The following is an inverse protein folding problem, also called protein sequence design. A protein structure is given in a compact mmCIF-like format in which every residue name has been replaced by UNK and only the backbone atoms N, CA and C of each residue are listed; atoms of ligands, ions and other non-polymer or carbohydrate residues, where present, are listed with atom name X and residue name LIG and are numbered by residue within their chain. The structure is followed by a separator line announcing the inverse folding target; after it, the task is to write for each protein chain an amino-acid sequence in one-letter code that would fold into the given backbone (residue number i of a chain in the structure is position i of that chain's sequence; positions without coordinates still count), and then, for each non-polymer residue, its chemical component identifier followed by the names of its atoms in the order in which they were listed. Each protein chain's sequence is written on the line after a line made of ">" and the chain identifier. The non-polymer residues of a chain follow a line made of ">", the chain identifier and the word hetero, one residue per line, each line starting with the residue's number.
data_IF_008427439805
#
_entry.id   IF_008427439805
#
_cell.length_a   1.000
_cell.length_b   1.000
_cell.length_c   1.000
_cell.angle_alpha   90.00
_cell.angle_beta   90.00
_cell.angle_gamma   90.00
#
_symmetry.space_group_name_H-M   'P 1'
#
loop_
_entity.id
_entity.type
_entity.pdbx_description
1 polymer ?
#
# COMPACT_ATOMS: atom_id res chain seq x y z
N UNK A 1 -31.33 -22.16 15.99
CA UNK A 1 -31.13 -23.61 16.03
C UNK A 1 -30.57 -23.79 14.46
N UNK A 2 -30.55 -23.53 13.48
CA UNK A 2 -29.69 -23.90 12.62
C UNK A 2 -28.55 -23.42 12.66
N UNK A 3 -27.96 -22.56 13.23
CA UNK A 3 -26.61 -22.00 13.02
C UNK A 3 -25.49 -23.01 14.04
N UNK A 4 -26.85 -23.32 15.05
CA UNK A 4 -25.48 -24.37 16.57
C UNK A 4 -25.55 -25.78 15.81
N UNK A 5 -26.38 -26.03 14.95
CA UNK A 5 -26.14 -27.56 14.63
C UNK A 5 -25.07 -27.70 13.29
N UNK A 6 -24.82 -26.19 13.02
CA UNK A 6 -24.23 -25.76 11.26
C UNK A 6 -22.93 -26.09 12.41
N UNK A 7 -22.95 -25.12 13.94
CA UNK A 7 -21.08 -24.99 14.43
C UNK A 7 -20.99 -26.62 15.18
N UNK A 8 -21.70 -27.23 15.09
CA UNK A 8 -21.71 -28.63 15.60
C UNK A 8 -21.43 -29.36 14.79
N UNK A 9 -21.94 -29.69 13.41
CA UNK A 9 -20.95 -30.26 12.19
C UNK A 9 -19.40 -29.92 12.01
N UNK A 10 -19.39 -28.62 12.42
CA UNK A 10 -17.82 -27.71 11.76
C UNK A 10 -17.26 -28.28 12.64
N UNK A 11 -17.58 -28.46 14.73
CA UNK A 11 -16.99 -29.09 15.37
C UNK A 11 -16.75 -30.77 15.06
N UNK A 12 -17.55 -32.10 14.57
CA UNK A 12 -17.17 -32.76 14.47
C UNK A 12 -16.44 -33.41 12.98
N UNK A 13 -16.39 -32.24 12.39
CA UNK A 13 -15.83 -32.78 11.33
C UNK A 13 -14.18 -31.98 11.35
N UNK A 14 -13.75 -31.49 12.26
CA UNK A 14 -12.43 -30.70 12.81
C UNK A 14 -12.34 -29.53 12.00
N UNK A 15 -12.98 -28.93 11.47
CA UNK A 15 -13.05 -27.35 10.75
C UNK A 15 -12.80 -26.74 12.42
N UNK A 16 -13.86 -26.74 13.34
CA UNK A 16 -14.07 -25.62 13.73
C UNK A 16 -13.53 -26.44 15.48
N UNK A 17 -12.74 -25.98 16.77
CA UNK A 17 -12.43 -26.28 18.13
C UNK A 17 -11.28 -27.13 17.62
N UNK A 18 -10.67 -27.19 16.44
CA UNK A 18 -9.32 -28.39 16.50
C UNK A 18 -8.53 -27.68 18.00
N UNK A 19 -7.34 -28.83 17.42
CA UNK A 19 -6.69 -29.15 18.66
C UNK A 19 -5.15 -27.96 17.82
N UNK A 20 -4.65 -26.75 18.78
CA UNK A 20 -3.89 -26.17 18.22
C UNK A 20 -2.23 -26.29 18.19
N UNK A 21 -2.04 -27.26 16.70
CA UNK A 21 -0.89 -27.92 16.53
C UNK A 21 0.18 -27.25 16.83
N UNK A 22 0.32 -25.50 16.74
CA UNK A 22 1.22 -24.03 16.94
C UNK A 22 1.49 -23.99 18.10
N UNK A 23 0.78 -24.27 18.89
CA UNK A 23 1.37 -23.92 20.36
C UNK A 23 2.89 -24.47 21.11
N UNK A 24 2.83 -25.91 20.49
CA UNK A 24 4.39 -25.90 20.81
C UNK A 24 5.53 -24.89 20.34
N UNK A 25 5.33 -24.06 19.01
CA UNK A 25 6.14 -23.42 18.60
C UNK A 25 5.58 -21.90 19.41
N UNK A 26 5.02 -21.51 19.83
CA UNK A 26 4.99 -19.95 20.40
C UNK A 26 6.07 -19.24 21.08
N UNK A 27 7.12 -20.44 21.71
CA UNK A 27 8.26 -20.21 22.00
C UNK A 27 8.94 -19.86 21.26
N UNK A 28 9.00 -20.22 20.33
CA UNK A 28 10.01 -19.96 18.74
C UNK A 28 9.95 -18.55 18.28
N UNK A 29 8.97 -18.05 18.76
CA UNK A 29 7.93 -16.67 17.86
C UNK A 29 9.24 -15.39 18.67
N UNK A 30 9.50 -15.96 20.17
CA UNK A 30 10.13 -14.91 20.84
C UNK A 30 11.94 -14.96 20.33
N UNK A 31 12.23 -15.81 19.85
CA UNK A 31 14.02 -16.22 19.64
C UNK A 31 13.84 -15.61 18.13
N UNK A 32 13.13 -15.50 17.58
CA UNK A 32 13.18 -15.27 16.02
C UNK A 32 13.85 -13.57 15.71
N UNK A 33 15.03 -13.87 15.02
CA UNK A 33 15.73 -12.08 14.54
C UNK A 33 14.11 -11.59 13.92
N UNK A 34 14.39 -10.39 14.65
CA UNK A 34 13.23 -9.57 13.83
C UNK A 34 14.00 -8.58 12.73
N UNK A 35 13.70 -9.44 11.37
CA UNK A 35 14.25 -8.20 10.09
C UNK A 35 13.27 -7.65 9.95
N UNK A 36 13.44 -6.41 8.98
CA UNK A 36 12.70 -5.68 7.88
C UNK A 36 12.46 -6.05 7.02
N UNK A 37 11.08 -6.36 6.34
CA UNK A 37 10.42 -7.21 5.27
C UNK A 37 9.94 -6.00 4.52
N UNK A 38 9.48 -5.14 4.64
CA UNK A 38 8.66 -4.09 4.44
C UNK A 38 8.62 -2.35 4.81
N UNK A 39 8.30 -1.27 3.78
CA UNK A 39 8.54 -0.39 4.54
C UNK A 39 6.52 0.25 3.54
N UNK A 40 6.47 0.85 4.29
CA UNK A 40 5.02 2.23 3.42
C UNK A 40 5.33 3.34 4.07
N UNK A 41 6.09 4.02 2.96
CA UNK A 41 6.51 5.26 2.63
C UNK A 41 5.37 6.39 2.32
N UNK A 42 5.14 6.92 2.91
CA UNK A 42 4.07 8.22 3.36
C UNK A 42 4.57 9.07 1.80
N UNK A 43 4.36 8.93 0.64
CA UNK A 43 5.00 10.16 -0.14
C UNK A 43 4.80 11.25 -0.33
N UNK A 44 3.26 11.00 -0.21
CA UNK A 44 3.02 12.90 -0.05
C UNK A 44 2.16 12.83 1.45
N UNK A 45 1.99 13.69 2.03
CA UNK A 45 1.31 14.11 3.08
C UNK A 45 0.66 15.77 2.58
N UNK A 46 -0.52 15.29 0.99
CA UNK A 46 -1.49 15.90 0.50
C UNK A 46 -2.53 15.13 0.03
N UNK A 47 -3.31 15.75 -1.01
CA UNK A 47 -4.46 14.81 -1.65
C UNK A 47 -5.10 15.36 -2.69
N UNK A 48 -5.50 15.25 -3.59
CA UNK A 48 -6.41 16.04 -4.22
C UNK A 48 -8.19 15.96 -4.48
N UNK A 49 -8.00 14.58 -3.50
CA UNK A 49 -8.98 14.69 -2.87
C UNK A 49 -9.73 14.86 -1.38
N UNK A 50 -11.19 14.81 -1.02
CA UNK A 50 -11.69 15.34 0.52
C UNK A 50 -12.46 13.96 0.55
N UNK A 51 -11.88 12.74 0.40
CA UNK A 51 -12.96 11.58 1.01
C UNK A 51 -13.18 11.69 1.90
N UNK A 52 -14.73 11.48 2.49
CA UNK A 52 -15.24 11.46 3.72
C UNK A 52 -14.57 10.35 4.87
N UNK A 53 -14.43 9.35 4.78
CA UNK A 53 -13.93 8.26 5.22
C UNK A 53 -11.92 8.88 5.76
N UNK A 54 -11.34 9.70 4.76
CA UNK A 54 -10.20 10.15 4.94
C UNK A 54 -9.53 9.81 6.64
N UNK A 55 -8.91 8.82 6.76
CA UNK A 55 -8.36 8.92 8.48
C UNK A 55 -7.20 9.58 8.24
N UNK A 56 -6.53 10.00 7.56
CA UNK A 56 -5.58 11.23 7.34
C UNK A 56 -5.68 12.23 7.04
N UNK A 57 -7.25 13.03 7.07
CA UNK A 57 -7.03 14.37 7.19
C UNK A 57 -6.75 14.81 5.90
N UNK A 58 -7.65 14.62 4.56
CA UNK A 58 -7.19 14.38 3.21
C UNK A 58 -5.29 14.57 2.98
N UNK A 59 -4.98 13.74 3.74
CA UNK A 59 -3.39 13.57 3.53
C UNK A 59 -2.22 14.42 4.56
N UNK A 60 -3.25 15.36 5.92
CA UNK A 60 -1.88 16.05 6.41
C UNK A 60 -2.06 15.17 7.37
N UNK A 61 -2.28 13.99 7.82
CA UNK A 61 -2.31 12.90 9.03
C UNK A 61 -1.98 14.18 10.25
N UNK A 62 -3.04 14.89 10.75
CA UNK A 62 -3.27 15.79 11.77
C UNK A 62 -1.59 16.73 11.89
N UNK A 63 -1.02 16.72 10.69
CA UNK A 63 0.36 17.94 10.42
C UNK A 63 0.19 18.64 9.20
N UNK A 64 1.28 18.98 8.53
CA UNK A 64 0.79 19.99 7.63
C UNK A 64 0.99 19.41 6.06
N UNK A 65 0.76 19.69 5.58
CA UNK A 65 1.00 19.15 3.92
C UNK A 65 2.31 19.71 3.58
N UNK A 66 2.98 18.42 2.95
CA UNK A 66 4.27 18.33 2.93
C UNK A 66 4.27 17.35 1.72
N UNK A 67 5.53 17.05 0.98
CA UNK A 67 5.97 16.18 0.14
C UNK A 67 7.42 15.62 0.47
N UNK A 68 7.44 14.42 0.40
CA UNK A 68 8.96 13.81 1.22
C UNK A 68 10.11 14.21 -0.13
N UNK A 69 11.09 14.28 0.55
CA UNK A 69 12.28 14.60 -0.13
C UNK A 69 12.78 13.36 -0.60
N UNK A 70 13.62 13.13 -1.73
CA UNK A 70 14.22 12.23 -1.99
C UNK A 70 15.15 11.45 -1.17
N UNK A 71 15.95 12.57 -0.32
CA UNK A 71 17.18 12.11 0.10
C UNK A 71 16.53 11.46 1.71
N UNK A 72 14.98 11.76 2.05
CA UNK A 72 14.03 11.11 3.19
C UNK A 72 13.53 9.46 2.58
N UNK A 73 13.26 9.48 1.55
CA UNK A 73 13.19 7.96 0.77
C UNK A 73 14.24 7.48 0.57
N UNK A 74 15.06 8.04 0.36
CA UNK A 74 16.67 7.29 0.04
C UNK A 74 16.93 6.40 1.57
N UNK A 75 17.01 7.44 2.45
CA UNK A 75 17.39 6.93 3.71
C UNK A 75 16.55 5.85 4.22
N UNK A 76 15.45 5.80 4.02
CA UNK A 76 14.48 4.31 4.14
C UNK A 76 14.67 3.31 3.41
N UNK A 77 15.04 3.41 2.42
CA UNK A 77 15.41 2.52 1.76
C UNK A 77 17.04 2.07 1.56
N UNK A 78 17.71 2.80 2.09
CA UNK A 78 19.04 2.55 2.59
C UNK A 78 18.79 1.16 4.48
N UNK A 79 18.19 1.80 5.17
CA UNK A 79 17.30 1.66 6.68
C UNK A 79 17.30 -0.08 5.83
N UNK A 80 16.33 -0.16 5.49
CA UNK A 80 15.50 -1.24 4.84
C UNK A 80 16.57 -2.31 4.63
N UNK A 81 17.32 -1.85 3.34
CA UNK A 81 18.52 -3.16 3.09
C UNK A 81 19.36 -3.16 4.63
N UNK A 82 19.12 -2.48 5.29
CA UNK A 82 20.45 -2.35 6.33
C UNK A 82 20.40 -3.76 7.62
N UNK A 83 18.62 -3.61 7.41
CA UNK A 83 17.73 -4.07 8.50
C UNK A 83 17.22 -5.60 7.73
N UNK A 84 17.31 -5.89 6.58
CA UNK A 84 16.92 -7.20 6.02
C UNK A 84 17.33 -8.26 6.38
N UNK A 85 18.38 -8.10 7.06
CA UNK A 85 18.99 -9.76 7.49
C UNK A 85 19.30 -10.45 5.88
N UNK A 86 19.17 -11.95 6.07
CA UNK A 86 19.27 -12.36 4.61
C UNK A 86 18.62 -12.53 3.70
N UNK A 87 16.78 -11.71 4.33
CA UNK A 87 15.78 -11.72 3.62
C UNK A 87 16.42 -10.57 1.58
N UNK A 88 15.95 -11.86 1.19
CA UNK A 88 16.47 -11.32 -0.35
C UNK A 88 15.06 -10.43 -0.99
N UNK A 89 14.11 -10.92 -0.80
CA UNK A 89 12.64 -10.30 -1.45
C UNK A 89 12.28 -9.03 -0.29
N UNK A 90 12.33 -7.62 -0.61
CA UNK A 90 12.09 -6.44 0.28
C UNK A 90 10.38 -6.06 -0.85
N UNK A 91 9.85 -5.26 0.23
CA UNK A 91 7.99 -4.23 -0.42
C UNK A 91 8.58 -3.15 0.12
N UNK A 92 8.30 -2.05 -0.59
CA UNK A 92 8.08 -0.88 -0.84
C UNK A 92 6.90 -0.48 -0.86
N UNK A 93 5.69 0.05 -0.33
CA UNK A 93 4.24 0.51 -0.54
C UNK A 93 4.54 2.10 -0.54
N UNK A 94 4.31 2.37 -1.55
CA UNK A 94 3.93 3.92 -1.85
C UNK A 94 2.34 4.55 -1.73
N UNK A 95 2.33 5.28 -0.29
CA UNK A 95 1.20 5.71 0.15
C UNK A 95 1.40 7.04 0.76
N UNK A 96 0.17 7.28 0.92
CA UNK A 96 0.29 8.53 2.01
C UNK A 96 -1.18 9.39 1.20
N UNK A 97 -1.74 10.92 1.45
CA UNK A 97 -2.49 11.76 0.66
C UNK A 97 -2.95 10.84 -0.95
N UNK A 98 -2.43 11.21 -1.81
CA UNK A 98 -2.26 11.15 -2.77
C UNK A 98 -0.23 10.73 -3.44
N UNK A 99 0.21 9.39 -3.70
CA UNK A 99 1.45 9.18 -3.87
C UNK A 99 2.18 9.99 -5.20
N UNK A 100 0.97 10.20 -6.04
CA UNK A 100 1.60 10.61 -7.80
C UNK A 100 1.23 11.95 -7.72
N UNK A 101 1.11 13.09 -6.31
CA UNK A 101 1.16 14.31 -6.15
C UNK A 101 2.69 14.41 -6.25
N UNK A 102 3.72 13.31 -5.85
CA UNK A 102 5.23 13.14 -5.56
C UNK A 102 5.67 12.47 -6.75
N UNK A 103 5.19 12.51 -7.83
CA UNK A 103 5.57 11.24 -8.97
C UNK A 103 6.74 11.29 -9.52
N UNK A 104 7.71 12.82 -9.39
CA UNK A 104 9.16 12.50 -9.81
C UNK A 104 9.80 12.01 -8.15
N UNK A 105 9.50 12.45 -7.15
CA UNK A 105 10.26 11.74 -6.28
C UNK A 105 10.09 9.98 -6.35
N UNK A 106 8.73 9.25 -6.46
CA UNK A 106 8.99 7.78 -6.87
C UNK A 106 9.78 7.49 -7.69
N UNK A 107 9.48 8.06 -8.89
CA UNK A 107 10.23 7.20 -9.99
C UNK A 107 11.77 7.21 -9.86
N UNK A 108 12.44 8.42 -9.06
CA UNK A 108 13.78 8.64 -8.57
C UNK A 108 14.46 7.32 -7.07
N UNK A 109 12.65 6.78 -6.29
CA UNK A 109 12.94 6.00 -5.46
C UNK A 109 12.80 4.54 -5.93
N UNK A 110 12.44 4.43 -6.86
CA UNK A 110 12.25 3.35 -7.68
C UNK A 110 13.59 2.92 -8.55
N UNK A 111 14.33 3.98 -9.13
CA UNK A 111 15.82 4.01 -9.42
C UNK A 111 16.25 3.50 -8.91
N UNK A 112 16.35 4.31 -7.30
CA UNK A 112 17.25 4.18 -6.72
C UNK A 112 17.62 2.79 -6.18
N UNK A 113 16.25 2.00 -6.01
CA UNK A 113 16.18 0.96 -5.26
C UNK A 113 16.21 -0.07 -5.96
N UNK A 114 16.01 -0.18 -7.36
CA UNK A 114 17.02 -0.93 -8.42
C UNK A 114 18.36 -0.92 -8.67
N UNK A 115 19.06 0.15 -8.05
CA UNK A 115 20.36 0.10 -8.44
C UNK A 115 21.03 -0.59 -7.06
N UNK A 116 20.41 -1.08 -5.55
CA UNK A 116 20.73 -1.39 -4.46
C UNK A 116 20.55 -3.44 -4.10
N UNK A 117 20.04 -3.31 -5.72
CA UNK A 117 19.26 -4.87 -5.92
C UNK A 117 20.73 -5.67 -5.71
N UNK A 118 21.47 -5.35 -6.79
CA UNK A 118 22.64 -6.62 -7.21
C UNK A 118 23.70 -6.42 -6.27
N UNK A 119 24.39 -5.27 -5.46
CA UNK A 119 25.47 -4.97 -4.78
C UNK A 119 24.79 -5.73 -3.38
N UNK A 120 24.07 -5.41 -3.23
CA UNK A 120 22.84 -6.35 -1.77
C UNK A 120 22.57 -7.48 -1.67
N UNK A 121 21.93 -7.95 -3.01
CA UNK A 121 21.45 -9.36 -3.44
C UNK A 121 20.17 -8.77 -2.89
N UNK A 122 19.40 -7.90 -3.14
CA UNK A 122 17.85 -7.51 -2.89
C UNK A 122 16.79 -7.47 -3.88
N UNK A 123 15.67 -7.91 -3.72
CA UNK A 123 14.74 -7.15 -5.06
C UNK A 123 14.20 -6.45 -4.41
N UNK A 124 13.80 -5.76 -4.74
CA UNK A 124 12.34 -4.71 -4.66
C UNK A 124 10.84 -5.28 -5.01
N UNK A 125 10.19 -5.18 -4.35
CA UNK A 125 8.52 -5.46 -4.69
C UNK A 125 8.01 -4.12 -4.24
N UNK A 126 8.31 -3.07 -5.55
CA UNK A 126 7.67 -1.55 -5.47
C UNK A 126 5.68 -1.74 -5.72
N UNK A 127 4.55 -1.08 -5.09
CA UNK A 127 3.82 -1.38 -4.65
C UNK A 127 3.45 0.65 -4.28
N UNK A 128 1.85 0.88 -5.28
CA UNK A 128 1.47 2.06 -5.19
C UNK A 128 -0.09 2.23 -5.11
N UNK A 129 -0.15 3.07 -4.47
CA UNK A 129 -2.00 2.99 -4.08
C UNK A 129 -2.27 4.74 -4.72
N UNK A 130 -3.37 4.51 -5.58
CA UNK A 130 -3.42 5.87 -6.01
C UNK A 130 -4.81 6.22 -6.04
N UNK A 131 -5.85 7.37 -6.07
CA UNK A 131 -7.15 7.85 -6.33
C UNK A 131 -7.14 7.93 -7.90
N UNK A 132 -6.15 7.65 -8.47
CA UNK A 132 -6.81 7.64 -9.90
C UNK A 132 -6.73 8.71 -10.58
N UNK A 133 -6.60 9.89 -9.79
CA UNK A 133 -7.27 11.44 -10.54
C UNK A 133 -5.96 12.10 -11.43
N UNK A 134 -4.69 11.63 -11.00
CA UNK A 134 -3.20 11.99 -11.85
C UNK A 134 -2.78 10.96 -12.70
N UNK A 135 -3.72 9.70 -12.72
CA UNK A 135 -3.13 9.18 -13.78
C UNK A 135 -3.57 9.54 -15.17
N UNK A 136 -2.39 9.12 -15.97
CA UNK A 136 -1.74 9.12 -17.98
C UNK A 136 -1.14 7.95 -18.64
N UNK A 137 -1.30 8.24 -19.56
CA UNK A 137 -0.39 7.32 -19.81
C UNK A 137 0.93 6.77 -19.70
N UNK A 138 1.66 7.92 -19.92
CA UNK A 138 2.68 7.79 -19.11
C UNK A 138 3.18 7.01 -18.06
N UNK A 139 2.38 7.50 -16.79
CA UNK A 139 2.26 6.69 -15.76
C UNK A 139 1.89 5.80 -15.72
N UNK A 140 0.71 5.46 -16.26
CA UNK A 140 0.72 3.81 -16.47
C UNK A 140 1.61 3.34 -17.12
N UNK A 141 2.28 3.36 -17.99
CA UNK A 141 3.01 2.59 -18.96
C UNK A 141 4.17 2.33 -17.80
N UNK A 142 4.42 3.23 -16.86
CA UNK A 142 5.96 3.49 -15.64
C UNK A 142 5.00 2.28 -14.81
N UNK A 143 4.18 2.37 -14.22
CA UNK A 143 3.45 1.59 -13.00
C UNK A 143 3.19 -0.20 -13.86
N UNK A 144 2.92 -0.15 -14.81
CA UNK A 144 2.73 -1.35 -15.72
C UNK A 144 4.86 -2.42 -15.61
N UNK A 145 5.13 -1.41 -15.77
CA UNK A 145 7.11 -1.69 -15.97
C UNK A 145 7.44 -1.62 -14.86
N UNK A 146 7.26 -0.93 -13.98
CA UNK A 146 8.52 -1.18 -12.61
C UNK A 146 7.26 -2.00 -11.68
N UNK A 147 5.86 -1.67 -11.26
CA UNK A 147 5.16 -1.83 -10.11
C UNK A 147 5.04 -3.54 -9.81
N UNK A 148 5.21 -4.02 -9.07
CA UNK A 148 4.80 -5.18 -8.63
C UNK A 148 3.42 -5.47 -8.05
N UNK A 149 2.26 -4.24 -7.77
CA UNK A 149 1.12 -4.21 -7.62
C UNK A 149 0.96 -3.15 -7.70
N UNK A 150 -0.53 -2.77 -8.23
CA UNK A 150 -0.85 -0.77 -7.96
C UNK A 150 -2.57 -1.62 -7.21
N UNK A 151 -2.75 -0.71 -6.28
CA UNK A 151 -4.33 -0.24 -6.08
C UNK A 151 -4.41 0.80 -6.37
N UNK A 152 -6.41 0.65 -7.14
CA UNK A 152 -7.01 1.79 -7.81
C UNK A 152 -7.81 1.53 -6.46
N UNK A 153 -7.88 2.97 -5.77
CA UNK A 153 -9.03 3.10 -5.19
C UNK A 153 -10.52 3.38 -5.58
N UNK A 154 -11.49 2.66 -6.06
CA UNK A 154 -13.28 2.36 -6.47
C UNK A 154 -14.30 2.54 -5.28
N UNK A 155 -15.05 3.49 -4.70
CA UNK A 155 -16.21 2.35 -3.90
C UNK A 155 -17.23 2.40 -4.68
N UNK A 156 -17.03 1.61 -5.63
CA UNK A 156 -18.57 0.93 -6.04
C UNK A 156 -19.18 1.94 -7.38
N UNK A 157 -20.29 1.82 -7.46
CA UNK A 157 -21.01 2.61 -8.52
C UNK A 157 -21.29 3.74 -8.07
N UNK A 158 -21.01 4.98 -9.26
CA UNK A 158 -21.00 6.09 -9.21
C UNK A 158 -21.30 7.05 -8.21
N UNK A 159 -22.55 6.94 -7.64
CA UNK A 159 -23.86 7.72 -6.80
C UNK A 159 -22.71 7.81 -4.98
N UNK A 160 -22.27 6.40 -5.25
CA UNK A 160 -21.03 6.11 -3.81
C UNK A 160 -19.89 6.50 -3.62
N UNK A 161 -19.58 6.61 -5.18
CA UNK A 161 -18.09 7.44 -5.34
C UNK A 161 -18.14 8.30 -5.04
N UNK A 162 -18.77 9.38 -5.99
CA UNK A 162 -18.95 10.59 -5.88
C UNK A 162 -19.02 11.10 -4.46
N UNK A 163 -20.20 10.24 -3.98
CA UNK A 163 -20.22 10.79 -2.23
C UNK A 163 -19.02 10.76 -1.62
N UNK A 164 -18.47 9.92 -1.77
CA UNK A 164 -17.39 8.92 -0.89
C UNK A 164 -16.02 9.77 -0.95
N UNK A 165 -15.80 9.91 -2.29
CA UNK A 165 -14.68 10.52 -2.78
C UNK A 165 -14.74 11.76 -3.29
N UNK A 166 -15.01 12.61 -3.08
CA UNK A 166 -15.68 13.83 -3.89
C UNK A 166 -14.30 14.68 -3.85
N UNK A 167 -13.81 15.68 -5.18
CA UNK A 167 -13.07 16.42 -4.65
C UNK A 167 -13.08 17.51 -3.56
N UNK A 168 -12.25 18.23 -3.56
CA UNK A 168 -11.91 19.79 -2.83
C UNK A 168 -13.77 20.38 -2.63
N UNK A 169 -13.79 20.71 -4.07
CA UNK A 169 -14.98 21.36 -4.32
C UNK A 169 -16.21 21.15 -4.40
N UNK A 170 -16.12 19.71 -3.72
CA UNK A 170 -17.12 19.00 -3.78
C UNK A 170 -18.19 18.47 -5.50
N UNK A 171 -17.17 18.17 -6.17
CA UNK A 171 -17.39 17.29 -8.05
C UNK A 171 -17.41 16.05 -7.44
N UNK A 172 -17.89 15.35 -7.80
CA UNK A 172 -17.49 13.81 -7.81
C UNK A 172 -16.13 13.42 -9.02
N UNK A 173 -15.90 12.47 -8.61
CA UNK A 173 -14.20 12.42 -8.96
C UNK A 173 -14.65 11.09 -10.11
N UNK A 174 -15.53 10.37 -10.29
CA UNK A 174 -16.00 8.52 -10.85
C UNK A 174 -15.71 8.93 -12.18
N UNK A 175 -16.42 10.06 -13.04
CA UNK A 175 -16.18 10.20 -14.29
C UNK A 175 -14.88 10.38 -14.99
N UNK A 176 -14.35 11.10 -13.90
CA UNK A 176 -12.97 11.22 -14.56
C UNK A 176 -12.10 10.02 -14.00
N UNK A 177 -12.20 8.68 -13.05
CA UNK A 177 -11.16 8.04 -12.85
C UNK A 177 -11.18 6.62 -13.78
N UNK A 178 -12.98 6.09 -13.39
CA UNK A 178 -13.36 5.09 -14.20
C UNK A 178 -12.59 4.50 -15.66
N UNK A 179 -12.54 5.88 -16.35
CA UNK A 179 -12.31 5.42 -17.89
C UNK A 179 -10.27 5.34 -18.18
N UNK A 180 -10.10 5.70 -16.81
CA UNK A 180 -8.55 5.40 -16.53
C UNK A 180 -8.07 3.73 -16.60
N UNK A 181 -9.13 3.79 -15.49
CA UNK A 181 -8.91 2.40 -14.61
C UNK A 181 -9.57 0.69 -15.89
N UNK A 182 -10.73 1.41 -16.65
CA UNK A 182 -10.63 0.76 -17.45
C UNK A 182 -9.21 -0.04 -19.00
N UNK A 183 -8.70 1.08 -18.66
CA UNK A 183 -7.68 1.10 -19.79
C UNK A 183 -6.06 0.35 -19.30
#
# INVERSE_FOLDING_TARGET
>A
REAVEEILELAQDNVLFTEDIYEKYIGNFKQRQTVVKALCLHIAHDCNLACQYCFAEEGEYHGRRALMSFEVGKKALDFLVANSGSRVNLEVDFFGGEPLMNWQVVKDLVAYGRSLEEPHNKKFRFTLTTNGVLLNDEIMEFLNKEMSNVVLSIDGRKEVHDRMRPFRGGQGSYDLIVPKFQK
#
